data_IF_701377317628
#
_entry.id   IF_701377317628
#
_cell.length_a   1.000
_cell.length_b   1.000
_cell.length_c   1.000
_cell.angle_alpha   90.00
_cell.angle_beta   90.00
_cell.angle_gamma   90.00
#
_symmetry.space_group_name_H-M   'P 1'
#
loop_
_entity.id
_entity.type
_entity.pdbx_description
1 polymer ?
#
# COMPACT_ATOMS: atom_id res chain seq x y z
N UNK A 1 21.66 -3.93 -7.68
CA UNK A 1 20.59 -3.21 -8.47
C UNK A 1 19.28 -3.15 -7.58
N UNK A 2 18.77 -3.89 -6.57
CA UNK A 2 17.20 -4.09 -6.41
C UNK A 2 17.59 -2.56 -5.19
N UNK A 3 18.34 -2.51 -4.47
CA UNK A 3 18.55 -1.33 -3.45
C UNK A 3 19.17 0.31 -4.31
N UNK A 4 18.98 0.39 -5.37
CA UNK A 4 18.83 1.32 -6.46
C UNK A 4 17.50 1.15 -6.73
N UNK A 5 16.42 0.71 -7.29
CA UNK A 5 15.22 0.60 -7.23
C UNK A 5 14.39 1.15 -6.11
N UNK A 6 14.82 0.54 -4.67
CA UNK A 6 14.52 0.88 -3.45
C UNK A 6 14.51 2.67 -3.45
N UNK A 7 15.71 2.94 -3.82
CA UNK A 7 15.91 4.66 -3.42
C UNK A 7 14.99 5.28 -4.66
N UNK A 8 15.06 4.64 -6.03
CA UNK A 8 14.12 5.34 -6.95
C UNK A 8 12.87 5.54 -6.55
N UNK A 9 12.36 4.63 -6.01
CA UNK A 9 11.13 4.42 -5.62
C UNK A 9 11.00 5.31 -4.11
N UNK A 10 11.74 5.19 -3.22
CA UNK A 10 11.58 6.24 -2.44
C UNK A 10 11.34 7.36 -2.68
N UNK A 11 12.30 7.99 -3.67
CA UNK A 11 12.57 9.31 -4.23
C UNK A 11 11.06 9.79 -4.65
N UNK A 12 10.75 8.62 -5.69
CA UNK A 12 9.34 8.84 -6.38
C UNK A 12 7.73 9.30 -5.43
N UNK A 13 8.18 8.39 -4.39
CA UNK A 13 6.78 8.17 -3.26
C UNK A 13 7.04 9.85 -2.52
N UNK A 14 8.17 10.71 -2.63
CA UNK A 14 8.35 11.83 -1.47
C UNK A 14 8.47 12.87 -2.66
N UNK A 15 8.35 12.64 -4.10
CA UNK A 15 8.60 13.54 -5.17
C UNK A 15 7.66 14.91 -4.86
N UNK A 16 6.38 14.88 -4.53
CA UNK A 16 5.51 15.96 -3.96
C UNK A 16 6.43 17.29 -2.63
N UNK A 17 6.93 15.90 -1.50
CA UNK A 17 7.24 17.04 -0.26
C UNK A 17 9.15 17.58 -1.36
N UNK A 18 9.48 16.80 -2.26
CA UNK A 18 10.72 17.09 -3.27
C UNK A 18 10.47 18.23 -3.79
N UNK A 19 9.56 18.52 -4.59
CA UNK A 19 8.81 19.86 -5.04
C UNK A 19 8.97 21.15 -4.20
N UNK A 20 7.78 20.56 -2.96
CA UNK A 20 7.60 21.70 -1.80
C UNK A 20 9.00 22.08 -1.32
N UNK A 21 10.18 21.57 -0.97
CA UNK A 21 10.96 21.90 -0.63
C UNK A 21 11.87 22.96 -1.62
N UNK A 22 11.99 22.35 -3.00
CA UNK A 22 12.76 23.21 -4.36
C UNK A 22 11.90 24.13 -4.25
N UNK A 23 10.97 24.52 -4.17
CA UNK A 23 9.83 25.89 -4.35
C UNK A 23 10.12 26.34 -3.18
N UNK A 24 10.33 26.19 -1.73
CA UNK A 24 10.43 27.17 -0.63
C UNK A 24 12.25 27.55 -0.49
N UNK A 25 12.85 26.82 -0.93
CA UNK A 25 14.28 26.81 -0.96
C UNK A 25 14.29 27.99 -2.14
N UNK A 26 13.76 27.85 -3.04
CA UNK A 26 13.59 29.01 -4.64
C UNK A 26 13.37 30.38 -3.72
N UNK A 27 12.16 30.15 -3.23
CA UNK A 27 11.50 31.47 -2.88
C UNK A 27 12.55 32.35 -1.94
N UNK A 28 12.73 31.30 -0.98
CA UNK A 28 14.24 31.84 0.34
C UNK A 28 15.56 32.39 -0.50
N UNK A 29 15.86 31.42 -1.28
CA UNK A 29 17.37 32.50 -1.93
C UNK A 29 16.60 33.55 -2.81
N UNK A 30 15.58 34.01 -3.36
CA UNK A 30 15.35 34.89 -3.92
C UNK A 30 15.35 36.54 -2.63
N UNK A 31 14.89 35.88 -1.65
CA UNK A 31 15.11 36.50 -0.70
C UNK A 31 16.42 37.34 0.14
N UNK A 32 16.88 36.09 0.90
CA UNK A 32 18.73 35.95 1.24
C UNK A 32 19.50 36.09 0.82
N UNK A 33 19.09 35.91 -0.38
CA UNK A 33 20.77 36.23 -1.75
C UNK A 33 21.41 35.16 -1.14
N UNK A 34 21.47 34.11 -0.09
CA UNK A 34 22.31 33.07 0.36
C UNK A 34 22.13 31.74 0.06
N UNK A 35 22.48 30.95 -0.74
CA UNK A 35 22.13 29.52 -1.25
C UNK A 35 22.17 28.27 0.24
N UNK A 36 23.21 28.54 1.37
CA UNK A 36 23.16 27.56 2.22
C UNK A 36 21.93 28.43 2.85
N UNK A 37 21.86 29.07 3.40
CA UNK A 37 20.87 29.39 4.86
C UNK A 37 19.45 29.37 4.06
N UNK A 38 19.24 29.53 3.01
CA UNK A 38 17.69 28.97 1.64
C UNK A 38 17.72 27.56 1.85
N UNK A 39 18.51 27.01 1.37
CA UNK A 39 18.73 25.47 1.63
C UNK A 39 18.19 24.68 2.88
N UNK A 40 18.98 25.31 3.67
CA UNK A 40 18.90 24.99 5.08
C UNK A 40 17.15 25.11 5.87
N UNK A 41 16.74 26.61 5.62
CA UNK A 41 15.73 27.13 6.29
C UNK A 41 14.10 26.12 5.37
N UNK A 42 14.80 26.08 3.69
CA UNK A 42 13.94 25.08 3.10
C UNK A 42 13.80 23.41 3.77
N UNK A 43 14.87 22.95 4.06
CA UNK A 43 14.88 21.75 4.12
C UNK A 43 14.05 21.58 5.69
N UNK A 44 14.62 22.37 6.72
CA UNK A 44 13.78 22.86 8.01
C UNK A 44 12.10 22.57 7.69
N UNK A 45 11.98 23.41 6.79
CA UNK A 45 10.61 23.50 6.78
C UNK A 45 9.56 22.25 5.96
N UNK A 46 10.79 21.60 5.01
CA UNK A 46 10.47 20.36 4.56
C UNK A 46 10.42 19.16 5.91
N UNK A 47 10.66 19.05 6.75
CA UNK A 47 11.11 18.17 7.57
C UNK A 47 9.85 18.46 8.61
N UNK A 48 9.55 19.88 9.19
CA UNK A 48 8.42 19.55 9.30
C UNK A 48 7.10 19.52 9.30
N UNK A 49 6.81 20.09 7.60
CA UNK A 49 5.69 19.57 6.88
C UNK A 49 5.60 17.78 7.31
N UNK A 50 6.71 17.03 6.87
CA UNK A 50 7.13 15.74 6.78
C UNK A 50 6.24 15.31 8.34
N UNK A 51 6.95 15.51 9.01
CA UNK A 51 6.85 14.88 10.30
C UNK A 51 5.37 15.22 10.91
N UNK A 52 4.69 16.76 10.45
CA UNK A 52 3.45 16.77 10.96
C UNK A 52 2.55 16.20 9.76
N UNK A 53 2.37 15.82 8.75
CA UNK A 53 1.73 15.56 7.94
C UNK A 53 1.64 13.94 7.75
N UNK A 54 3.06 13.03 7.07
CA UNK A 54 3.46 11.95 6.72
C UNK A 54 3.80 11.05 8.10
N UNK A 55 4.31 11.83 8.77
CA UNK A 55 4.68 10.68 10.20
C UNK A 55 4.19 9.84 10.57
N UNK A 56 2.62 10.61 10.90
CA UNK A 56 1.94 9.93 12.02
C UNK A 56 0.64 8.98 11.01
N UNK A 57 0.26 9.43 9.55
CA UNK A 57 -0.44 8.57 9.01
C UNK A 57 0.66 7.12 8.32
N UNK A 58 2.12 7.09 7.94
CA UNK A 58 2.63 6.27 8.22
C UNK A 58 2.75 5.31 9.40
N UNK A 59 2.82 5.98 10.55
CA UNK A 59 2.60 5.45 12.14
C UNK A 59 1.29 4.35 11.87
N UNK A 60 0.43 4.80 11.66
CA UNK A 60 -1.20 4.21 11.64
C UNK A 60 -1.13 3.36 11.10
N UNK A 61 -0.80 3.50 9.19
CA UNK A 61 -0.80 2.51 8.82
C UNK A 61 -0.21 0.86 9.35
N UNK A 62 1.35 1.09 9.64
CA UNK A 62 1.96 0.27 10.16
C UNK A 62 1.32 -0.43 11.42
N UNK A 63 0.60 0.37 12.10
CA UNK A 63 0.30 0.01 13.63
C UNK A 63 -0.98 -1.37 12.60
N UNK A 64 -1.81 -0.79 12.30
CA UNK A 64 -2.78 -1.43 11.76
C UNK A 64 -2.89 -2.74 11.24
N UNK A 65 -1.78 -2.58 9.95
CA UNK A 65 -1.10 -3.43 9.72
C UNK A 65 -0.64 -4.54 10.44
N UNK A 66 0.33 -3.88 11.25
CA UNK A 66 0.23 -5.28 12.62
C UNK A 66 -0.21 -5.80 13.37
N UNK A 67 -1.39 -4.89 13.67
CA UNK A 67 -2.84 -5.59 14.11
C UNK A 67 -3.71 -6.39 13.35
N UNK A 68 -3.47 -6.33 12.21
CA UNK A 68 -3.50 -8.14 11.17
C UNK A 68 -2.49 -8.77 10.98
N UNK A 69 -1.89 -8.61 11.59
CA UNK A 69 -0.59 -9.99 11.37
C UNK A 69 -1.01 -10.43 12.83
N UNK A 70 -1.05 -9.42 13.62
CA UNK A 70 -1.32 -10.28 15.35
C UNK A 70 -3.25 -11.03 15.15
N UNK A 71 -3.34 -10.51 14.38
CA UNK A 71 -5.04 -11.36 13.97
C UNK A 71 -4.74 -12.49 13.59
N UNK A 72 -3.63 -13.11 12.55
CA UNK A 72 -3.36 -14.05 11.67
C UNK A 72 -4.16 -13.83 10.54
N UNK A 73 -4.93 -12.38 10.25
CA UNK A 73 -5.61 -11.86 9.14
C UNK A 73 -4.66 -12.09 7.44
N UNK A 74 -3.43 -11.63 7.95
CA UNK A 74 -2.33 -11.37 7.16
C UNK A 74 -1.37 -11.86 7.59
N UNK A 75 -0.50 -12.36 6.33
CA UNK A 75 1.15 -12.75 6.51
C UNK A 75 2.26 -11.83 6.04
N UNK A 76 2.94 -11.53 7.04
CA UNK A 76 4.45 -10.96 6.68
C UNK A 76 5.43 -11.37 5.38
N UNK A 77 5.25 -11.34 4.72
CA UNK A 77 6.41 -12.60 3.34
C UNK A 77 7.81 -12.15 3.76
N UNK A 78 8.17 -10.94 4.42
CA UNK A 78 9.48 -10.17 4.84
C UNK A 78 10.57 -10.47 3.48
N UNK A 79 9.84 -10.36 2.49
CA UNK A 79 10.63 -9.95 1.29
C UNK A 79 9.69 -8.48 0.52
N UNK A 80 11.21 -7.63 0.25
CA UNK A 80 10.83 -5.93 -0.05
C UNK A 80 10.24 -6.49 -1.61
N UNK A 81 9.11 -5.22 -1.65
CA UNK A 81 8.38 -5.43 -3.20
C UNK A 81 9.37 -5.40 -4.32
N UNK A 82 10.66 -5.13 -4.00
CA UNK A 82 12.13 -4.82 -5.32
C UNK A 82 12.55 -5.57 -5.77
N UNK A 83 12.63 -7.37 -4.24
CA UNK A 83 13.61 -8.36 -4.70
C UNK A 83 13.19 -9.13 -5.20
N UNK A 84 13.65 -10.19 -6.20
CA UNK A 84 13.67 -11.09 -7.20
C UNK A 84 12.82 -12.14 -6.43
N UNK A 85 13.28 -12.33 -5.11
CA UNK A 85 12.61 -13.46 -4.50
C UNK A 85 11.30 -13.88 -4.17
N UNK A 86 10.47 -12.44 -4.67
CA UNK A 86 8.96 -12.45 -4.91
C UNK A 86 8.56 -13.62 -5.91
N UNK A 87 9.41 -14.15 -6.94
CA UNK A 87 9.30 -15.00 -7.90
C UNK A 87 8.89 -16.29 -7.04
N UNK A 88 9.71 -16.78 -5.71
CA UNK A 88 9.84 -17.85 -5.00
C UNK A 88 8.20 -18.00 -4.15
N UNK A 89 7.88 -16.82 -3.88
CA UNK A 89 6.56 -16.85 -3.70
C UNK A 89 5.56 -16.77 -4.77
N UNK A 90 5.55 -16.86 -5.98
CA UNK A 90 4.36 -16.95 -7.18
C UNK A 90 4.18 -15.29 -7.39
N UNK A 91 4.89 -14.68 -7.30
CA UNK A 91 4.96 -13.12 -7.70
C UNK A 91 5.56 -13.16 -9.02
N UNK A 92 4.39 -12.33 -10.09
CA UNK A 92 4.93 -11.94 -10.98
C UNK A 92 5.99 -10.67 -11.17
N UNK A 93 6.83 -9.91 -11.57
CA UNK A 93 7.02 -8.38 -11.02
C UNK A 93 6.43 -7.43 -12.05
N UNK A 94 5.53 -7.80 -13.27
CA UNK A 94 5.29 -7.20 -13.90
C UNK A 94 3.53 -6.89 -14.36
N UNK A 95 3.52 -7.89 -13.65
CA UNK A 95 1.24 -8.20 -13.26
C UNK A 95 1.07 -6.97 -11.94
N UNK A 96 1.54 -6.50 -11.14
CA UNK A 96 0.94 -5.75 -10.39
C UNK A 96 0.05 -4.95 -10.57
N UNK A 97 -1.13 -4.76 -10.30
CA UNK A 97 -2.28 -3.71 -9.97
C UNK A 97 -1.99 -2.48 -9.26
N UNK A 98 -1.85 -1.14 -9.83
CA UNK A 98 -1.28 -0.10 -8.85
C UNK A 98 -2.97 0.72 -8.66
N UNK A 99 -2.99 1.09 -7.64
CA UNK A 99 -4.82 1.77 -7.35
C UNK A 99 -4.38 2.42 -5.85
N UNK A 100 -5.78 3.24 -5.18
CA UNK A 100 -5.75 3.23 -4.26
C UNK A 100 -6.92 2.33 -3.49
N UNK A 101 -6.50 2.06 -2.32
CA UNK A 101 -7.32 1.33 -1.65
C UNK A 101 -6.89 2.22 0.03
N UNK A 102 -7.54 1.03 1.26
CA UNK A 102 -7.80 1.57 2.01
C UNK A 102 -7.58 0.53 3.18
N UNK A 103 -6.45 0.95 4.47
CA UNK A 103 -6.59 -0.50 5.33
C UNK A 103 -6.10 0.11 6.52
N UNK A 104 -7.74 0.04 7.31
CA UNK A 104 -8.34 1.11 8.55
C UNK A 104 -8.50 1.90 8.35
N UNK A 105 -8.44 3.32 8.74
CA UNK A 105 -8.44 4.53 8.50
C UNK A 105 -8.36 5.57 7.48
N UNK A 106 -7.02 5.13 6.54
CA UNK A 106 -6.54 5.68 5.63
C UNK A 106 -6.59 5.51 4.53
N UNK A 107 -7.03 6.18 3.19
CA UNK A 107 -6.99 6.24 1.92
C UNK A 107 -5.23 5.99 1.67
N UNK A 108 -4.56 4.94 0.62
CA UNK A 108 -3.45 5.00 0.11
C UNK A 108 -3.05 4.28 -0.92
N UNK A 109 -2.09 4.24 -1.82
CA UNK A 109 -1.84 4.12 -2.75
C UNK A 109 -1.55 2.52 -2.98
N UNK A 110 -2.02 1.10 -3.09
CA UNK A 110 -1.39 0.30 -3.04
C UNK A 110 -1.21 -0.33 -4.40
N UNK A 111 -0.12 -1.66 -4.37
CA UNK A 111 -0.32 -2.14 -5.37
C UNK A 111 -0.83 -3.98 -4.81
N UNK A 112 -1.67 -4.62 -6.11
CA UNK A 112 -1.80 -6.03 -5.57
C UNK A 112 -1.58 -6.90 -6.86
N UNK A 113 -1.63 -7.98 -6.35
CA UNK A 113 -1.24 -8.95 -7.51
C UNK A 113 -2.14 -10.25 -6.70
N UNK A 114 -2.79 -10.86 -7.41
CA UNK A 114 -3.56 -12.16 -7.19
C UNK A 114 -2.70 -13.43 -7.23
N UNK A 115 -2.00 -14.37 -6.40
CA UNK A 115 -1.47 -15.56 -6.44
C UNK A 115 -1.97 -16.85 -6.40
N UNK A 116 -1.64 -17.92 -6.07
CA UNK A 116 -1.91 -19.34 -5.78
C UNK A 116 -2.56 -19.42 -4.31
N UNK A 117 -1.58 -18.68 -3.44
CA UNK A 117 -2.07 -18.66 -2.10
C UNK A 117 -2.60 -17.78 -1.73
N UNK A 118 -2.99 -16.66 -2.53
CA UNK A 118 -3.92 -15.36 -2.10
C UNK A 118 -3.62 -14.16 -2.64
N UNK A 119 -4.18 -12.96 -2.14
CA UNK A 119 -3.84 -11.70 -2.17
C UNK A 119 -2.56 -11.21 -1.71
N UNK A 120 -1.63 -10.87 -2.81
CA UNK A 120 -0.28 -10.12 -2.01
C UNK A 120 -0.23 -8.94 -2.77
N UNK A 121 -0.11 -8.03 -1.50
CA UNK A 121 -0.51 -6.36 -1.30
C UNK A 121 0.67 -5.82 -1.21
N UNK A 122 1.13 -4.39 -1.25
CA UNK A 122 2.36 -3.25 -0.54
C UNK A 122 1.87 -2.00 -0.59
N UNK A 123 1.93 -1.45 0.32
CA UNK A 123 1.90 0.48 0.54
C UNK A 123 2.61 0.50 0.00
N UNK A 124 2.24 1.57 -1.35
CA UNK A 124 3.62 2.22 -2.17
C UNK A 124 4.17 3.61 -1.72
N UNK A 125 3.61 4.37 -0.69
CA UNK A 125 3.35 5.54 -0.03
C UNK A 125 4.32 5.36 1.07
N UNK A 126 4.90 3.69 1.28
CA UNK A 126 5.89 3.47 2.57
C UNK A 126 6.92 2.16 1.79
N UNK A 127 7.27 2.62 0.88
CA UNK A 127 8.06 1.53 -0.35
C UNK A 127 9.00 0.55 0.89
N UNK A 128 9.56 0.62 1.49
CA UNK A 128 10.52 -0.10 2.80
C UNK A 128 9.73 -1.15 3.46
N UNK A 129 8.66 -0.82 3.38
CA UNK A 129 7.35 -2.01 3.67
C UNK A 129 7.67 -3.43 3.18
N UNK A 130 7.62 -4.42 3.79
CA UNK A 130 8.01 -5.80 2.67
C UNK A 130 6.04 -6.14 2.43
N UNK A 131 6.03 -7.00 1.38
CA UNK A 131 4.98 -7.17 0.92
C UNK A 131 4.24 -8.13 1.78
N UNK A 132 2.66 -7.99 1.78
CA UNK A 132 2.02 -8.73 2.54
C UNK A 132 1.06 -9.78 2.16
N UNK A 133 0.57 -10.97 2.21
CA UNK A 133 -0.27 -12.19 1.50
C UNK A 133 -1.58 -11.91 2.56
N UNK A 134 -2.48 -12.03 2.07
CA UNK A 134 -3.85 -12.18 2.61
C UNK A 134 -4.32 -13.49 1.73
N UNK A 135 -4.48 -14.38 2.90
CA UNK A 135 -4.22 -16.25 2.31
C UNK A 135 -6.05 -15.95 1.68
N UNK A 136 -6.15 -17.12 0.69
CA UNK A 136 -7.49 -17.46 0.72
C UNK A 136 -8.28 -17.77 1.43
N UNK A 137 -7.97 -18.73 2.81
CA UNK A 137 -8.88 -19.18 3.61
C UNK A 137 -8.52 -17.89 4.78
N UNK A 138 -8.32 -16.98 4.48
CA UNK A 138 -8.91 -15.53 5.75
C UNK A 138 -10.09 -15.04 4.79
N UNK A 139 -10.09 -15.07 3.74
CA UNK A 139 -10.92 -14.13 3.10
C UNK A 139 -12.43 -14.92 3.41
N UNK A 140 -13.30 -14.07 3.95
CA UNK A 140 -14.39 -14.31 4.36
C UNK A 140 -15.77 -13.93 3.61
N UNK A 141 -15.63 -12.61 2.91
CA UNK A 141 -16.09 -12.38 1.96
C UNK A 141 -15.70 -11.36 0.88
N UNK A 142 -16.39 -11.33 -0.59
CA UNK A 142 -15.75 -10.65 -1.60
C UNK A 142 -16.22 -9.49 -2.20
N UNK A 143 -16.43 -8.16 -1.84
CA UNK A 143 -17.25 -7.51 -2.26
C UNK A 143 -17.13 -6.01 -3.19
N UNK A 144 -17.62 -5.72 -4.37
CA UNK A 144 -17.83 -4.91 -5.46
C UNK A 144 -18.76 -3.64 -4.74
N UNK A 145 -18.40 -1.89 -5.10
CA UNK A 145 -19.44 -0.81 -4.53
C UNK A 145 -19.81 -0.72 -2.82
N UNK A 146 -19.37 -1.15 -1.81
CA UNK A 146 -19.07 -1.04 -0.52
C UNK A 146 -19.52 0.52 -0.53
N UNK A 147 -20.71 0.48 1.28
CA UNK A 147 -20.46 2.08 1.27
C UNK A 147 -18.67 2.54 1.92
N UNK A 148 -18.13 1.97 2.32
CA UNK A 148 -16.67 2.50 2.48
C UNK A 148 -15.77 3.37 1.32
N UNK A 149 -16.69 2.34 -0.16
CA UNK A 149 -15.57 2.92 -1.42
C UNK A 149 -16.43 4.36 -1.60
N UNK A 150 -17.43 4.49 -1.92
CA UNK A 150 -18.33 5.79 -1.26
C UNK A 150 -17.65 6.97 -0.51
N UNK A 151 -17.39 6.75 0.52
CA UNK A 151 -17.26 7.54 1.75
C UNK A 151 -15.66 7.78 1.82
N UNK A 152 -14.57 7.21 1.02
CA UNK A 152 -13.14 7.18 0.63
C UNK A 152 -12.87 7.43 -0.66
N UNK A 153 -14.20 8.31 -1.58
CA UNK A 153 -13.78 8.33 -3.12
C UNK A 153 -13.28 7.51 -4.01
N UNK A 154 -13.18 6.08 -3.94
CA UNK A 154 -12.14 5.24 -4.07
C UNK A 154 -13.50 5.23 -5.89
N UNK A 155 -12.34 4.61 -6.92
CA UNK A 155 -12.85 4.28 -8.25
C UNK A 155 -13.60 2.84 -7.88
N UNK A 156 -14.93 2.51 -8.14
CA UNK A 156 -15.65 1.32 -8.02
C UNK A 156 -15.34 0.43 -8.86
N UNK A 157 -14.67 0.56 -9.96
CA UNK A 157 -14.07 -0.61 -11.00
C UNK A 157 -13.01 -0.79 -10.65
N UNK A 158 -12.09 -0.02 -9.64
CA UNK A 158 -10.83 -0.74 -9.22
C UNK A 158 -10.39 -0.98 -8.08
N UNK A 159 -11.30 -0.78 -6.63
CA UNK A 159 -11.35 -0.65 -5.66
C UNK A 159 -12.31 -2.58 -5.05
N UNK A 160 -11.53 -3.10 -4.57
CA UNK A 160 -12.60 -4.48 -4.15
C UNK A 160 -12.75 -4.35 -2.39
N UNK A 161 -13.56 -4.46 -1.57
CA UNK A 161 -13.74 -4.94 -0.17
C UNK A 161 -13.88 -6.80 -0.28
N UNK A 162 -12.54 -6.72 0.52
CA UNK A 162 -12.01 -7.93 1.38
C UNK A 162 -12.16 -7.99 2.73
N UNK A 163 -13.34 -8.84 3.24
CA UNK A 163 -13.76 -9.36 4.22
C UNK A 163 -13.15 -10.33 5.26
N UNK A 164 -12.56 -10.48 6.23
CA UNK A 164 -11.90 -11.18 6.64
C UNK A 164 -12.43 -11.84 7.56
N UNK A 165 -11.68 -12.85 8.14
CA UNK A 165 -12.69 -14.08 8.79
C UNK A 165 -12.71 -13.20 10.32
N UNK A 166 -11.74 -12.30 10.36
CA UNK A 166 -11.76 -11.87 11.86
C UNK A 166 -12.91 -10.60 11.57
N UNK A 167 -14.06 -10.45 10.72
CA UNK A 167 -14.74 -8.89 9.73
C UNK A 167 -14.06 -8.02 9.70
N UNK A 168 -12.65 -7.89 10.15
CA UNK A 168 -11.98 -6.67 9.64
C UNK A 168 -11.99 -6.93 8.36
N UNK A 169 -12.33 -5.18 7.50
CA UNK A 169 -12.27 -5.12 5.75
C UNK A 169 -11.07 -4.13 5.55
N UNK A 170 -10.85 -4.87 4.57
CA UNK A 170 -9.48 -3.83 3.49
C UNK A 170 -9.67 -4.11 2.50
N UNK A 171 -9.95 -2.75 1.81
CA UNK A 171 -10.09 -2.41 0.10
C UNK A 171 -8.96 -2.23 -0.17
N UNK A 172 -8.52 -3.40 -1.34
CA UNK A 172 -7.68 -2.85 -2.51
C UNK A 172 -8.08 -2.82 -3.67
N UNK A 173 -6.71 -2.28 -5.16
CA UNK A 173 -7.09 -1.75 -5.68
C UNK A 173 -6.91 -3.26 -6.34
N UNK A 174 -7.75 -3.36 -7.74
CA UNK A 174 -7.82 -4.48 -8.47
C UNK A 174 -7.83 -4.00 -10.07
N UNK A 175 -7.39 -5.09 -10.99
CA UNK A 175 -8.01 -4.87 -12.40
C UNK A 175 -9.42 -5.09 -12.98
N UNK A 176 -10.22 -4.50 -13.33
CA UNK A 176 -11.66 -4.58 -13.51
C UNK A 176 -12.15 -6.12 -13.77
N UNK A 177 -11.26 -6.69 -14.17
CA UNK A 177 -11.26 -8.22 -15.13
C UNK A 177 -10.99 -9.38 -13.43
N UNK A 178 -10.56 -8.46 -12.21
CA UNK A 178 -9.69 -9.10 -11.22
C UNK A 178 -11.06 -9.92 -10.16
N UNK A 179 -12.31 -9.19 -10.52
CA UNK A 179 -13.49 -9.53 -9.18
C UNK A 179 -13.60 -11.07 -9.35
N UNK A 180 -14.13 -11.29 -10.64
CA UNK A 180 -14.65 -12.95 -11.43
C UNK A 180 -14.24 -13.47 -11.14
N UNK A 181 -12.52 -13.19 -11.10
CA UNK A 181 -11.20 -14.39 -10.54
C UNK A 181 -11.15 -14.16 -8.93
N UNK A 182 -11.53 -13.57 -8.47
CA UNK A 182 -11.64 -13.43 -6.93
C UNK A 182 -12.35 -13.71 -6.44
N UNK A 183 -13.77 -13.86 -6.76
CA UNK A 183 -15.01 -14.51 -6.52
C UNK A 183 -15.07 -15.98 -7.02
N UNK A 184 -14.06 -16.38 -8.26
CA UNK A 184 -14.08 -18.21 -8.26
C UNK A 184 -12.96 -19.00 -7.84
N UNK A 185 -12.39 -17.82 -6.72
CA UNK A 185 -11.79 -18.31 -5.74
C UNK A 185 -12.16 -18.82 -4.57
N UNK A 186 -12.51 -17.92 -3.94
CA UNK A 186 -13.51 -17.55 -3.23
C UNK A 186 -14.60 -19.05 -2.74
N UNK A 187 -15.32 -19.34 -3.69
CA UNK A 187 -16.01 -20.33 -4.07
C UNK A 187 -15.02 -21.57 -3.91
N UNK A 188 -13.67 -21.79 -4.29
CA UNK A 188 -13.21 -23.25 -4.04
C UNK A 188 -12.54 -23.37 -2.55
N UNK A 189 -12.50 -21.86 -1.87
CA UNK A 189 -12.03 -22.20 -0.35
C UNK A 189 -13.19 -22.97 0.46
N UNK A 190 -14.51 -21.98 0.14
CA UNK A 190 -15.36 -22.15 1.13
C UNK A 190 -16.06 -23.85 0.83
N UNK A 191 -16.09 -23.81 0.11
CA UNK A 191 -16.30 -25.79 -0.27
C UNK A 191 -15.86 -26.71 0.09
N UNK A 192 -14.48 -26.37 0.91
CA UNK A 192 -14.00 -27.63 1.57
C UNK A 192 -14.34 -28.06 2.51
N UNK A 193 -15.22 -28.66 2.86
CA UNK A 193 -15.68 -28.97 4.12
C UNK A 193 -14.54 -29.71 4.67
N UNK A 194 -14.22 -29.45 6.29
CA UNK A 194 -13.26 -30.70 7.02
C UNK A 194 -13.93 -31.93 6.89
N UNK A 195 -13.50 -32.83 6.29
CA UNK A 195 -13.00 -34.14 6.58
C UNK A 195 -12.18 -34.52 7.10
N UNK A 196 -11.42 -34.53 8.22
CA UNK A 196 -10.86 -35.79 8.95
C UNK A 196 -10.79 -35.47 10.64
#
# INVERSE_FOLDING_TARGET
>A
MEKIKLIYQMLMAKSALITVFMISSGSLFYILDSLFFSCALGALFAFFLYWRLFGPIHFVIKRDIKKLIEQEAIYELKVLSVSKELEGFGFAHNSWFVGRGVIGEFREIYKTQIVSKGVGFYCVSIPYLPVYLIPWDKIKKISKNSLPCEEFNLDKDEAIELILFNDNKVILPFNSDSYDKLKSQETQFTKTPTQN
#
